data_IF_404706116129
#
_entry.id   IF_404706116129
#
_cell.length_a   1.000
_cell.length_b   1.000
_cell.length_c   1.000
_cell.angle_alpha   90.00
_cell.angle_beta   90.00
_cell.angle_gamma   90.00
#
_symmetry.space_group_name_H-M   'P 1'
#
loop_
_entity.id
_entity.type
_entity.pdbx_description
1 polymer ?
#
# COMPACT_ATOMS: atom_id res chain seq x y z
N UNK A 1 18.88 10.98 -45.37
CA UNK A 1 17.49 11.72 -44.88
C UNK A 1 17.01 11.53 -43.78
N UNK A 2 17.03 9.95 -43.55
CA UNK A 2 15.89 8.77 -42.58
C UNK A 2 16.57 8.79 -41.48
N UNK A 3 18.53 9.37 -41.42
CA UNK A 3 19.05 8.96 -39.75
C UNK A 3 18.58 9.85 -38.84
N UNK A 4 18.65 11.12 -39.24
CA UNK A 4 18.71 12.63 -39.18
C UNK A 4 16.69 12.81 -38.50
N UNK A 5 16.13 12.17 -38.89
CA UNK A 5 14.77 11.87 -38.36
C UNK A 5 14.36 10.83 -37.65
N UNK A 6 15.14 9.73 -37.46
CA UNK A 6 15.47 8.85 -36.24
C UNK A 6 15.80 9.14 -35.20
N UNK A 7 17.16 9.75 -35.35
CA UNK A 7 17.42 10.85 -34.08
C UNK A 7 16.95 11.93 -33.16
N UNK A 8 15.87 12.54 -34.49
CA UNK A 8 14.61 13.89 -33.55
C UNK A 8 13.64 13.23 -33.16
N UNK A 9 13.07 11.99 -33.12
CA UNK A 9 12.02 11.43 -32.75
C UNK A 9 12.76 10.82 -31.48
N UNK A 10 13.51 10.52 -31.20
CA UNK A 10 14.43 9.96 -30.18
C UNK A 10 14.66 10.68 -29.19
N UNK A 11 14.70 11.50 -29.69
CA UNK A 11 15.14 12.58 -28.20
C UNK A 11 14.12 13.45 -28.12
N UNK A 12 12.99 13.20 -28.78
CA UNK A 12 11.50 14.15 -28.58
C UNK A 12 10.93 12.82 -27.79
N UNK A 13 10.74 11.95 -27.88
CA UNK A 13 10.64 10.79 -26.82
C UNK A 13 11.17 10.49 -25.37
N UNK A 14 12.62 10.54 -25.42
CA UNK A 14 13.35 10.60 -24.64
C UNK A 14 12.92 12.05 -23.31
N UNK A 15 12.86 13.12 -24.25
CA UNK A 15 12.39 14.43 -23.62
C UNK A 15 11.10 14.23 -22.97
N UNK A 16 10.02 13.63 -23.37
CA UNK A 16 8.72 13.18 -23.07
C UNK A 16 9.06 12.27 -22.01
N UNK A 17 9.78 11.53 -21.83
CA UNK A 17 9.85 10.44 -20.80
C UNK A 17 10.69 11.21 -19.56
N UNK A 18 11.57 11.71 -19.76
CA UNK A 18 12.05 12.94 -18.71
C UNK A 18 10.92 13.66 -17.87
N UNK A 19 10.28 14.31 -18.82
CA UNK A 19 9.79 15.54 -18.35
C UNK A 19 7.86 14.44 -17.96
N UNK A 20 7.74 13.12 -18.05
CA UNK A 20 6.77 12.59 -17.35
C UNK A 20 7.42 12.11 -15.87
N UNK A 21 8.44 11.31 -16.06
CA UNK A 21 8.80 11.11 -14.76
C UNK A 21 9.58 12.04 -14.28
N UNK A 22 9.79 13.05 -13.84
CA UNK A 22 10.06 14.34 -13.51
C UNK A 22 8.90 15.20 -12.41
N UNK A 23 7.55 14.70 -13.71
CA UNK A 23 6.24 14.96 -13.26
C UNK A 23 5.35 14.15 -12.11
N UNK A 24 5.76 12.64 -12.03
CA UNK A 24 5.47 11.61 -11.72
C UNK A 24 5.87 11.61 -9.96
N UNK A 25 7.09 11.78 -10.25
CA UNK A 25 8.39 11.87 -8.98
C UNK A 25 7.94 13.47 -8.24
N UNK A 26 7.60 13.97 -8.63
CA UNK A 26 7.16 15.99 -8.51
C UNK A 26 5.64 16.32 -8.08
N UNK A 27 5.24 14.99 -8.17
CA UNK A 27 3.45 15.16 -8.46
C UNK A 27 3.29 15.60 -6.98
N UNK A 28 1.94 16.70 -6.34
CA UNK A 28 1.57 17.24 -4.91
C UNK A 28 1.79 15.59 -4.29
N UNK A 29 1.75 15.53 -3.26
CA UNK A 29 1.70 14.17 -1.80
C UNK A 29 0.40 13.73 -1.76
N UNK A 30 -0.93 14.43 -1.77
CA UNK A 30 -1.73 14.28 -1.70
C UNK A 30 -2.60 13.35 -2.79
N UNK A 31 -1.96 13.81 -4.22
CA UNK A 31 -2.18 12.89 -5.66
C UNK A 31 -1.59 11.57 -5.38
N UNK A 32 -0.34 11.40 -5.05
CA UNK A 32 0.78 10.21 -4.94
C UNK A 32 -0.47 9.36 -4.53
N UNK A 33 -0.34 9.58 -3.03
CA UNK A 33 -0.65 9.22 -2.41
C UNK A 33 -2.68 8.72 -2.77
N UNK A 34 -3.46 8.78 -3.28
CA UNK A 34 -4.51 8.34 -3.63
C UNK A 34 -3.98 7.64 -5.04
N UNK A 35 -3.34 8.35 -5.94
CA UNK A 35 -2.91 7.17 -6.75
C UNK A 35 -2.32 5.82 -6.71
N UNK A 36 -1.76 5.99 -5.71
CA UNK A 36 -1.06 4.30 -4.96
C UNK A 36 -2.39 3.75 -3.72
N UNK A 37 -3.04 4.75 -3.55
CA UNK A 37 -4.09 3.21 -2.41
C UNK A 37 -5.05 3.12 -3.45
N UNK A 38 -5.48 3.85 -4.68
CA UNK A 38 -5.96 3.27 -5.90
C UNK A 38 -5.09 1.66 -6.05
N UNK A 39 -4.10 2.18 -7.11
CA UNK A 39 -3.46 0.71 -7.35
C UNK A 39 -3.28 0.12 -6.54
N UNK A 40 -2.89 -0.06 -4.73
CA UNK A 40 -3.17 -1.10 -4.16
C UNK A 40 -4.10 -1.60 -3.82
N UNK A 41 -5.29 -0.88 -4.17
CA UNK A 41 -6.63 -1.95 -3.70
C UNK A 41 -6.98 -2.47 -5.58
N UNK A 42 -6.39 -2.15 -6.32
CA UNK A 42 -6.79 -2.76 -7.73
C UNK A 42 -5.97 -4.13 -7.35
N UNK A 43 -4.28 -3.91 -7.16
CA UNK A 43 -3.76 -4.74 -7.83
C UNK A 43 -3.88 -6.14 -6.46
N UNK A 44 -4.43 -5.82 -4.70
CA UNK A 44 -4.95 -6.72 -3.93
C UNK A 44 -6.25 -7.41 -4.99
N UNK A 45 -7.02 -6.52 -5.79
CA UNK A 45 -8.09 -7.62 -6.24
C UNK A 45 -8.03 -8.47 -7.10
N UNK A 46 -6.88 -8.12 -8.14
CA UNK A 46 -6.41 -8.54 -9.05
C UNK A 46 -5.35 -9.98 -8.25
N UNK A 47 -4.78 -9.86 -7.36
CA UNK A 47 -4.31 -11.21 -6.91
C UNK A 47 -5.75 -12.45 -6.88
N UNK A 48 -6.54 -11.66 -5.62
CA UNK A 48 -8.07 -11.97 -5.51
C UNK A 48 -8.08 -12.53 -6.73
N UNK A 49 -8.50 -11.92 -8.04
CA UNK A 49 -9.06 -12.71 -9.26
C UNK A 49 -8.25 -13.34 -9.51
N UNK A 50 -6.60 -13.85 -10.00
CA UNK A 50 -6.12 -14.58 -10.45
C UNK A 50 -5.96 -16.17 -9.46
N UNK A 51 -5.68 -15.77 -8.08
CA UNK A 51 -6.09 -16.83 -7.51
C UNK A 51 -7.33 -17.39 -7.54
N UNK A 52 -8.75 -17.03 -7.39
CA UNK A 52 -9.87 -17.67 -7.99
C UNK A 52 -9.59 -18.47 -9.18
N UNK A 53 -8.97 -17.55 -10.49
CA UNK A 53 -9.16 -18.05 -11.74
C UNK A 53 -8.16 -19.61 -11.33
N UNK A 54 -7.22 -19.73 -11.42
CA UNK A 54 -6.19 -20.72 -10.99
C UNK A 54 -5.23 -20.35 -12.15
N UNK A 55 -5.29 -19.26 -12.14
CA UNK A 55 -4.20 -19.25 -13.64
C UNK A 55 -2.57 -19.27 -12.81
N UNK A 56 -1.71 -19.47 -13.61
CA UNK A 56 -0.17 -19.58 -12.93
C UNK A 56 0.74 -19.68 -14.21
N UNK A 57 0.46 -18.66 -15.35
CA UNK A 57 1.15 -18.53 -16.40
C UNK A 57 1.56 -16.59 -16.44
N UNK A 58 1.92 -16.53 -15.52
CA UNK A 58 2.58 -15.40 -15.37
C UNK A 58 3.81 -14.76 -14.37
N UNK A 59 4.57 -16.03 -14.12
CA UNK A 59 5.99 -15.83 -13.37
C UNK A 59 6.45 -14.32 -13.14
N UNK A 60 7.62 -13.68 -14.12
CA UNK A 60 7.67 -12.63 -14.71
C UNK A 60 7.10 -11.37 -14.13
N UNK A 61 5.65 -11.65 -14.98
CA UNK A 61 4.75 -10.33 -14.62
C UNK A 61 4.38 -10.24 -13.50
N UNK A 62 3.90 -11.25 -12.29
CA UNK A 62 4.04 -11.35 -11.38
C UNK A 62 4.81 -11.08 -9.99
N UNK A 63 5.67 -10.73 -10.26
CA UNK A 63 6.96 -10.36 -9.81
C UNK A 63 6.71 -8.87 -9.78
N UNK A 64 6.76 -8.14 -10.98
CA UNK A 64 6.48 -6.79 -11.25
C UNK A 64 5.13 -6.76 -10.71
N UNK A 65 3.80 -7.12 -10.91
CA UNK A 65 3.22 -6.99 -9.82
C UNK A 65 3.25 -6.79 -8.48
N UNK A 66 3.66 -7.69 -8.16
CA UNK A 66 4.17 -7.88 -6.48
C UNK A 66 5.00 -6.56 -5.79
N UNK A 67 6.13 -6.09 -6.94
CA UNK A 67 7.05 -4.88 -6.47
C UNK A 67 5.94 -3.85 -6.78
N UNK A 68 5.03 -3.57 -7.49
CA UNK A 68 4.30 -2.59 -7.94
C UNK A 68 3.12 -2.30 -6.56
N UNK A 69 2.97 -3.33 -5.48
CA UNK A 69 2.09 -3.93 -4.58
C UNK A 69 2.69 -3.04 -3.57
N UNK A 70 4.17 -3.68 -3.00
CA UNK A 70 4.83 -3.17 -2.36
C UNK A 70 5.61 -1.45 -2.75
N UNK A 71 5.89 -1.13 -3.49
CA UNK A 71 6.17 -0.02 -4.00
C UNK A 71 4.25 1.43 -3.13
N UNK A 72 3.26 0.43 -3.73
CA UNK A 72 2.32 1.35 -3.86
C UNK A 72 1.56 1.55 -2.06
N UNK A 73 2.15 0.27 -1.73
CA UNK A 73 1.60 0.19 0.10
C UNK A 73 3.06 0.96 1.02
N UNK A 74 4.04 0.90 0.86
CA UNK A 74 5.08 2.05 1.04
C UNK A 74 4.95 3.75 1.32
N UNK A 75 4.43 3.74 0.04
CA UNK A 75 4.08 4.92 -0.17
C UNK A 75 2.97 5.61 -0.08
N UNK A 76 1.71 4.84 0.82
CA UNK A 76 0.57 4.79 1.33
C UNK A 76 1.25 5.30 2.94
N UNK A 77 2.07 3.93 2.97
CA UNK A 77 2.42 4.70 4.81
C UNK A 77 3.40 5.72 4.80
N UNK A 78 4.17 5.88 4.13
CA UNK A 78 5.46 7.51 4.13
C UNK A 78 4.15 8.52 4.34
N UNK A 79 2.91 8.58 3.32
CA UNK A 79 2.15 9.57 3.37
C UNK A 79 1.09 9.65 4.47
N UNK A 80 0.86 8.80 4.72
CA UNK A 80 -0.32 8.87 6.16
C UNK A 80 0.54 9.33 6.81
N UNK A 81 1.77 9.67 7.95
CA UNK A 81 2.38 10.30 8.42
C UNK A 81 2.02 11.94 8.14
N UNK A 82 1.98 12.63 6.52
CA UNK A 82 1.54 13.71 7.05
C UNK A 82 -0.08 13.87 6.78
N UNK A 83 -1.04 12.98 6.77
CA UNK A 83 -2.49 12.81 6.81
C UNK A 83 -2.62 13.24 8.56
N UNK A 84 -1.16 12.96 9.32
CA UNK A 84 -1.93 12.91 11.22
C UNK A 84 -1.28 14.07 11.70
N UNK A 85 -0.39 14.48 10.60
CA UNK A 85 1.13 15.28 11.57
C UNK A 85 0.63 16.29 12.61
N UNK A 86 -0.63 17.00 12.81
CA UNK A 86 -1.06 17.89 13.69
C UNK A 86 -1.47 17.41 14.50
N UNK A 87 -1.74 15.89 15.03
CA UNK A 87 -2.06 14.70 15.86
C UNK A 87 -1.25 14.17 16.34
N UNK A 88 0.18 13.74 15.68
CA UNK A 88 1.02 12.79 16.37
C UNK A 88 2.04 13.70 16.50
N UNK A 89 3.15 13.42 17.22
CA UNK A 89 4.63 13.39 17.30
C UNK A 89 5.69 13.50 16.12
N UNK A 90 6.31 14.50 16.16
CA UNK A 90 7.08 14.17 14.28
C UNK A 90 8.32 12.72 14.30
N UNK A 91 8.91 12.30 15.45
CA UNK A 91 9.16 11.10 15.41
C UNK A 91 8.40 9.83 14.46
N UNK A 92 6.95 9.88 14.22
CA UNK A 92 5.79 9.09 13.62
C UNK A 92 6.76 9.19 12.26
N UNK A 93 6.97 10.39 11.98
CA UNK A 93 7.46 10.16 10.25
C UNK A 93 9.06 9.25 9.85
N UNK A 94 9.41 9.17 11.03
CA UNK A 94 10.78 8.28 10.60
C UNK A 94 10.28 6.97 11.18
N UNK A 95 9.27 6.69 12.09
CA UNK A 95 8.39 5.29 11.92
C UNK A 95 7.76 4.39 10.59
N UNK A 96 7.05 5.73 9.97
CA UNK A 96 6.51 5.30 8.94
C UNK A 96 7.69 4.89 7.93
N UNK A 97 8.82 5.40 7.49
CA UNK A 97 9.81 5.47 6.91
C UNK A 97 10.45 4.23 7.52
N UNK A 98 10.47 3.93 8.43
CA UNK A 98 10.92 1.94 8.84
C UNK A 98 9.98 1.30 8.25
N UNK A 99 8.74 1.36 8.78
CA UNK A 99 7.86 0.67 8.13
C UNK A 99 8.13 0.15 6.67
N UNK A 100 8.02 1.38 6.05
CA UNK A 100 7.74 1.75 4.51
C UNK A 100 9.11 0.64 3.66
N UNK A 101 10.51 0.87 4.34
CA UNK A 101 11.57 0.22 4.57
C UNK A 101 11.05 -1.21 4.67
N UNK A 102 10.64 -2.25 5.95
CA UNK A 102 10.41 -3.43 5.48
C UNK A 102 9.32 -3.92 5.22
N UNK A 103 8.65 -3.02 4.37
CA UNK A 103 7.27 -3.18 3.40
C UNK A 103 8.49 -3.69 1.96
N UNK A 104 8.91 -2.77 1.55
CA UNK A 104 10.03 -2.87 0.53
C UNK A 104 10.91 -4.09 0.51
N UNK A 105 11.69 -4.20 1.55
CA UNK A 105 12.32 -5.44 1.59
C UNK A 105 11.59 -6.49 2.06
N UNK A 106 10.34 -6.76 2.44
CA UNK A 106 9.61 -7.68 2.70
C UNK A 106 9.04 -8.45 1.44
N UNK A 107 8.86 -7.32 0.56
CA UNK A 107 8.64 -7.67 -1.36
C UNK A 107 9.73 -8.04 -2.18
N UNK A 108 11.01 -7.91 -1.75
CA UNK A 108 12.25 -8.28 -2.24
C UNK A 108 11.88 -9.66 -2.21
N UNK A 109 12.27 -10.02 -0.87
CA UNK A 109 12.19 -11.67 -0.30
C UNK A 109 11.30 -12.47 -0.74
N UNK A 110 10.21 -11.81 -1.28
CA UNK A 110 8.95 -12.30 -1.93
C UNK A 110 9.49 -13.07 -3.09
N UNK A 111 9.84 -11.70 -3.64
CA UNK A 111 10.18 -12.09 -5.30
C UNK A 111 11.64 -12.63 -5.43
N UNK A 112 12.20 -12.92 -4.77
CA UNK A 112 13.29 -13.64 -5.11
C UNK A 112 13.35 -15.26 -4.46
N UNK A 113 11.74 -15.88 -4.33
CA UNK A 113 11.47 -16.99 -3.93
C UNK A 113 12.06 -17.39 -2.66
N UNK A 114 13.14 -16.84 -1.89
CA UNK A 114 13.91 -16.92 -1.08
C UNK A 114 12.79 -17.72 0.06
N UNK A 115 11.81 -16.97 0.64
CA UNK A 115 10.67 -17.31 1.46
C UNK A 115 9.17 -17.33 0.85
N UNK A 116 8.47 -17.85 0.99
CA UNK A 116 7.03 -18.36 0.36
C UNK A 116 6.01 -17.50 1.31
N UNK A 117 6.20 -16.23 1.09
CA UNK A 117 5.18 -15.05 1.89
C UNK A 117 6.18 -14.33 2.64
N UNK A 118 6.57 -13.83 3.09
CA UNK A 118 7.34 -12.80 4.21
C UNK A 118 6.80 -12.56 5.43
N UNK A 119 5.64 -13.44 6.10
CA UNK A 119 4.67 -13.68 7.53
C UNK A 119 5.28 -12.02 8.19
N UNK A 120 6.29 -11.82 8.69
CA UNK A 120 6.41 -10.64 9.11
C UNK A 120 6.36 -9.58 8.81
N UNK A 121 6.11 -9.14 8.12
CA UNK A 121 6.01 -8.20 6.79
C UNK A 121 4.47 -7.75 7.24
N UNK A 122 3.49 -8.44 6.71
CA UNK A 122 2.36 -8.38 7.45
C UNK A 122 1.79 -8.31 8.47
N UNK A 123 2.54 -8.86 9.48
CA UNK A 123 2.22 -8.81 10.76
C UNK A 123 3.02 -7.04 11.22
N UNK A 124 4.53 -6.86 10.54
CA UNK A 124 4.29 -5.55 11.30
C UNK A 124 3.49 -4.56 10.20
N UNK A 125 2.83 -4.88 9.52
CA UNK A 125 1.96 -3.61 8.45
C UNK A 125 0.13 -3.95 8.88
N UNK A 126 -0.05 -4.89 9.77
CA UNK A 126 -1.11 -4.69 10.35
C UNK A 126 -1.15 -4.10 11.46
N UNK A 127 0.12 -4.53 12.72
CA UNK A 127 0.47 -3.65 13.84
C UNK A 127 0.37 -2.18 13.80
N UNK A 128 0.92 -1.31 12.48
CA UNK A 128 1.47 -0.62 12.61
C UNK A 128 -0.28 0.39 12.07
N UNK A 129 -1.20 -0.87 11.10
CA UNK A 129 -2.22 0.12 10.74
C UNK A 129 -3.12 0.31 11.67
N UNK A 130 -3.50 -1.30 12.55
CA UNK A 130 -3.68 -0.85 13.98
C UNK A 130 -3.68 0.34 14.92
N UNK A 131 -2.11 0.55 15.00
CA UNK A 131 -1.88 1.84 16.29
C UNK A 131 -2.36 2.68 15.32
N UNK A 132 -2.24 3.25 14.01
CA UNK A 132 -2.47 4.45 13.54
C UNK A 132 -3.80 4.97 13.35
N UNK A 133 -4.46 3.91 13.10
CA UNK A 133 -6.28 3.79 12.85
C UNK A 133 -6.88 3.81 14.66
N UNK A 134 -6.26 3.16 15.46
CA UNK A 134 -7.09 3.65 16.65
C UNK A 134 -6.73 4.89 17.35
N UNK A 135 -4.99 5.59 16.99
CA UNK A 135 -4.50 6.66 18.04
C UNK A 135 -5.22 7.73 17.16
N UNK A 136 -5.54 7.92 15.74
CA UNK A 136 -6.23 9.05 14.85
C UNK A 136 -7.73 8.79 14.96
N UNK A 137 -8.65 7.73 15.78
CA UNK A 137 -9.71 7.55 16.19
C UNK A 137 -10.11 8.95 16.62
N UNK A 138 -11.42 9.52 15.54
CA UNK A 138 -12.05 10.24 16.45
C UNK A 138 -11.65 11.79 16.11
N UNK A 139 -10.38 12.00 15.43
CA UNK A 139 -9.98 12.99 15.07
C UNK A 139 -10.04 13.71 13.71
N UNK A 140 -11.17 13.11 12.82
CA UNK A 140 -11.28 13.56 11.47
C UNK A 140 -10.77 13.25 10.83
N UNK A 141 -9.85 12.52 10.84
CA UNK A 141 -8.70 12.52 9.45
C UNK A 141 -9.48 11.16 8.82
N UNK A 142 -9.97 10.23 9.29
CA UNK A 142 -10.35 9.34 8.59
C UNK A 142 -11.67 9.22 8.58
N UNK A 143 -12.92 8.96 7.40
CA UNK A 143 -13.60 8.43 7.93
C UNK A 143 -14.68 7.50 8.14
N UNK A 144 -15.65 7.35 9.47
CA UNK A 144 -15.80 6.38 10.54
C UNK A 144 -15.28 4.91 9.99
N UNK A 145 -15.86 4.72 9.06
CA UNK A 145 -16.36 3.60 7.91
C UNK A 145 -15.08 3.12 7.49
N UNK A 146 -14.37 3.72 7.15
CA UNK A 146 -12.97 3.19 6.66
C UNK A 146 -11.73 2.72 7.71
N UNK A 147 -11.83 3.49 8.83
CA UNK A 147 -11.34 3.59 9.58
C UNK A 147 -11.68 2.22 10.87
N UNK A 148 -13.07 1.92 10.94
CA UNK A 148 -13.46 0.57 11.70
C UNK A 148 -13.20 -0.89 10.67
N UNK A 149 -13.29 -0.22 9.19
CA UNK A 149 -13.02 -1.36 8.74
C UNK A 149 -11.22 -1.57 8.56
N UNK A 150 -10.51 -0.85 8.64
CA UNK A 150 -9.11 -0.58 8.69
C UNK A 150 -8.78 -1.62 10.23
N UNK A 151 -9.31 -1.10 11.19
CA UNK A 151 -9.09 -1.41 12.46
C UNK A 151 -9.23 -3.31 12.50
N UNK A 152 -10.76 -3.33 11.99
CA UNK A 152 -11.46 -4.83 12.37
C UNK A 152 -10.11 -5.70 11.59
N UNK A 153 -9.93 -5.22 10.13
CA UNK A 153 -9.00 -6.27 9.32
C UNK A 153 -7.54 -6.35 9.87
N UNK A 154 -7.27 -5.23 10.30
CA UNK A 154 -6.04 -5.55 10.63
C UNK A 154 -5.92 -6.38 12.36
N UNK A 155 -6.99 -6.29 13.13
CA UNK A 155 -6.71 -7.18 14.33
C UNK A 155 -6.69 -8.58 13.18
N UNK A 156 -7.57 -9.07 12.82
CA UNK A 156 -7.88 -10.60 12.00
C UNK A 156 -6.42 -11.22 11.68
N UNK A 157 -5.38 -9.80 10.67
CA UNK A 157 -4.39 -10.25 10.04
C UNK A 157 -3.20 -10.30 11.22
N UNK A 158 -3.14 -9.51 12.49
CA UNK A 158 -2.64 -9.32 13.46
C UNK A 158 -2.81 -10.81 14.37
N UNK A 159 -4.16 -11.25 14.30
CA UNK A 159 -3.92 -12.51 14.97
C UNK A 159 -3.11 -13.18 14.21
N UNK A 160 -3.85 -13.43 12.79
CA UNK A 160 -3.49 -14.86 12.36
C UNK A 160 -1.70 -14.68 12.16
N UNK A 161 -1.32 -14.11 11.64
CA UNK A 161 0.24 -13.80 11.68
C UNK A 161 0.86 -13.93 13.01
N UNK A 162 0.29 -13.35 14.10
CA UNK A 162 0.99 -13.53 15.23
C UNK A 162 0.87 -14.95 15.70
N UNK A 163 -0.12 -15.61 15.90
CA UNK A 163 -0.26 -17.44 15.77
C UNK A 163 0.74 -18.23 15.23
N UNK A 164 0.50 -17.91 13.91
CA UNK A 164 1.58 -18.60 12.92
C UNK A 164 3.34 -17.78 13.77
N UNK A 165 3.89 -16.80 13.63
CA UNK A 165 5.37 -16.64 14.31
C UNK A 165 5.21 -16.71 15.35
N UNK A 166 4.33 -16.68 16.24
CA UNK A 166 5.36 -16.98 17.79
C UNK A 166 5.01 -17.57 18.53
N UNK A 167 3.61 -18.43 17.92
CA UNK A 167 3.11 -19.78 18.52
C UNK A 167 3.15 -21.03 17.62
N UNK A 168 4.07 -21.32 16.51
CA UNK A 168 3.76 -22.36 15.40
C UNK A 168 2.51 -22.42 14.93
N UNK A 169 1.28 -21.88 15.24
CA UNK A 169 0.12 -22.40 15.13
C UNK A 169 -0.44 -22.57 13.41
N UNK A 170 -0.29 -23.68 12.92
CA UNK A 170 -0.61 -23.68 11.65
C UNK A 170 -2.45 -23.48 11.27
N UNK A 171 -2.62 -22.31 10.90
CA UNK A 171 -4.05 -22.19 10.10
C UNK A 171 -4.63 -23.64 9.93
N UNK A 172 -5.90 -24.07 10.36
CA UNK A 172 -7.02 -24.77 9.69
C UNK A 172 -7.56 -24.12 8.73
N UNK A 173 -8.42 -24.49 7.76
CA UNK A 173 -9.60 -24.30 6.26
C UNK A 173 -10.05 -22.88 6.87
N UNK A 174 -10.85 -23.18 7.66
CA UNK A 174 -11.76 -22.21 8.68
C UNK A 174 -11.09 -21.32 8.99
N UNK A 175 -10.19 -21.50 9.59
CA UNK A 175 -9.04 -19.98 9.80
C UNK A 175 -8.87 -19.18 8.83
N UNK A 176 -8.48 -20.12 8.25
CA UNK A 176 -7.95 -19.50 6.46
C UNK A 176 -8.59 -18.62 5.67
N UNK A 177 -10.40 -19.11 5.76
CA UNK A 177 -11.19 -18.17 4.96
C UNK A 177 -12.08 -17.17 5.70
N UNK A 178 -11.71 -16.56 7.71
CA UNK A 178 -11.55 -15.64 8.41
C UNK A 178 -10.44 -14.84 8.12
N UNK A 179 -9.18 -15.33 7.81
CA UNK A 179 -8.29 -14.61 7.49
C UNK A 179 -8.57 -13.75 6.41
N UNK A 180 -8.79 -14.77 5.10
CA UNK A 180 -8.99 -14.32 3.83
C UNK A 180 -10.02 -13.09 3.87
N UNK A 181 -11.20 -13.20 4.85
CA UNK A 181 -12.49 -11.93 4.93
C UNK A 181 -11.38 -10.87 5.56
N UNK A 182 -10.90 -11.25 6.79
CA UNK A 182 -9.91 -9.59 7.42
C UNK A 182 -9.26 -9.34 6.34
N UNK A 183 -8.52 -9.85 5.48
CA UNK A 183 -8.04 -9.26 4.58
C UNK A 183 -8.35 -8.26 3.60
N UNK A 184 -9.93 -8.78 3.15
CA UNK A 184 -10.71 -7.87 2.48
C UNK A 184 -10.71 -6.65 2.82
N UNK A 185 -11.31 -7.04 4.05
CA UNK A 185 -11.93 -6.05 4.35
C UNK A 185 -10.51 -5.00 5.53
N UNK A 186 -9.31 -5.71 5.40
CA UNK A 186 -7.92 -4.79 5.60
C UNK A 186 -8.18 -3.70 4.43
N UNK A 187 -7.79 -4.40 3.41
CA UNK A 187 -7.45 -3.81 2.03
C UNK A 187 -8.58 -2.98 1.57
N UNK A 188 -9.84 -2.71 1.94
CA UNK A 188 -10.74 -2.01 1.25
C UNK A 188 -10.67 -0.70 2.15
N UNK A 189 -10.60 -0.73 3.45
CA UNK A 189 -10.67 0.44 4.84
C UNK A 189 -9.20 0.90 4.58
N UNK A 190 -8.04 0.45 4.29
CA UNK A 190 -6.91 0.55 4.49
C UNK A 190 -6.78 1.42 2.98
N UNK A 191 -7.48 1.28 1.95
CA UNK A 191 -7.02 1.44 0.46
C UNK A 191 -7.76 2.86 0.50
N UNK A 192 -9.18 2.80 0.79
CA UNK A 192 -10.48 3.69 0.30
C UNK A 192 -10.23 4.65 1.69
N UNK A 193 -9.71 4.65 2.87
CA UNK A 193 -9.63 5.48 3.87
C UNK A 193 -8.98 6.18 3.67
N UNK A 194 -7.47 6.00 3.21
CA UNK A 194 -6.61 6.75 2.39
C UNK A 194 -6.66 7.70 0.89
N UNK A 195 -7.50 7.13 0.30
CA UNK A 195 -7.67 8.04 -0.80
C UNK A 195 -8.59 8.92 -0.17
N UNK A 196 -9.47 8.58 0.28
CA UNK A 196 -10.55 9.31 0.94
C UNK A 196 -10.15 10.75 1.81
N UNK A 197 -9.35 10.32 2.81
CA UNK A 197 -8.55 11.28 3.73
C UNK A 197 -7.76 12.35 2.99
N UNK A 198 -7.44 12.05 1.69
CA UNK A 198 -6.10 12.85 1.29
C UNK A 198 -7.26 13.91 0.24
N UNK A 199 -8.22 13.30 -0.44
CA UNK A 199 -9.29 13.92 -1.04
C UNK A 199 -9.73 15.12 -0.11
N UNK A 200 -10.34 14.68 1.19
CA UNK A 200 -10.65 15.69 2.20
C UNK A 200 -9.52 16.75 2.52
N UNK A 201 -8.58 16.45 2.95
CA UNK A 201 -7.41 17.36 3.21
C UNK A 201 -7.12 17.97 1.68
N UNK A 202 -6.78 17.40 0.67
CA UNK A 202 -7.05 18.33 -0.39
C UNK A 202 -7.62 19.51 -0.68
N UNK A 203 -8.89 19.46 -0.37
CA UNK A 203 -10.36 19.69 -0.76
C UNK A 203 -10.04 21.19 0.39
N UNK A 204 -9.98 20.73 1.67
CA UNK A 204 -9.74 21.99 2.72
C UNK A 204 -8.47 22.87 2.70
N UNK A 205 -7.57 22.52 1.87
CA UNK A 205 -6.53 23.71 1.96
C UNK A 205 -6.21 24.14 0.73
N UNK A 206 -7.68 23.89 -0.29
CA UNK A 206 -7.82 25.08 -1.53
C UNK A 206 -8.62 26.08 -0.95
N UNK A 207 -9.79 25.66 0.01
CA UNK A 207 -11.04 26.81 0.38
C UNK A 207 -10.39 27.79 1.74
N UNK A 208 -8.90 27.64 1.97
CA UNK A 208 -8.02 28.24 2.83
C UNK A 208 -7.80 29.58 2.20
N UNK A 209 -7.77 29.22 0.68
CA UNK A 209 -6.55 30.19 -0.24
C UNK A 209 -7.60 31.24 -0.85
#
# INVERSE_FOLDING_TARGET
MEVKLRQKINKRSLWKVGYLMKTFFTQPIGNLARQNAITFLVLNLLFVALQLSGTTALDALEDLINFIWGFSLATIVITAYYLAEDHVPDYWRSAHSILATVIIFGTFLEITELEDGFLPMYFFWAFNSLIYSVTLRGNGVFRPIYENMTILGALFLLIGSSATLFFGFEPTDSFQQFGFIGWLVLIIGFSLGNYFAWGDKSTTSNEVE
#
